data_IF_192989884411
#
_entry.id   IF_192989884411
#
_cell.length_a   1.000
_cell.length_b   1.000
_cell.length_c   1.000
_cell.angle_alpha   90.00
_cell.angle_beta   90.00
_cell.angle_gamma   90.00
#
_symmetry.space_group_name_H-M   'P 1'
#
loop_
_entity.id
_entity.type
_entity.pdbx_description
1 polymer ?
#
# COMPACT_ATOMS: atom_id res chain seq x y z
N UNK A 1 3.69 12.16 10.74
CA UNK A 1 2.52 11.63 10.76
C UNK A 1 2.02 9.96 11.24
N UNK A 2 1.17 9.61 12.43
CA UNK A 2 1.02 8.14 12.32
C UNK A 2 -0.52 8.06 11.90
N UNK A 3 -0.71 6.85 12.29
CA UNK A 3 -2.52 6.24 11.94
C UNK A 3 -3.50 7.57 12.87
N UNK A 4 -3.22 7.51 13.80
CA UNK A 4 -3.71 8.07 15.25
C UNK A 4 -3.80 9.74 14.56
N UNK A 5 -3.38 10.09 14.52
CA UNK A 5 -2.71 11.63 14.00
C UNK A 5 -3.91 11.89 12.41
N UNK A 6 -3.25 10.58 11.77
CA UNK A 6 -4.48 10.63 9.88
C UNK A 6 -5.99 11.01 10.58
N UNK A 7 -6.47 9.77 11.86
CA UNK A 7 -7.28 9.94 12.08
C UNK A 7 -8.35 11.38 12.83
N UNK A 8 -7.50 12.04 13.27
CA UNK A 8 -7.95 13.15 13.85
C UNK A 8 -7.60 14.42 12.88
N UNK A 9 -6.92 14.22 11.69
CA UNK A 9 -7.04 15.14 10.60
C UNK A 9 -8.09 14.74 9.69
N UNK A 10 -8.21 14.18 8.85
CA UNK A 10 -9.62 13.42 8.44
C UNK A 10 -11.12 13.53 9.48
N UNK A 11 -10.75 13.27 10.52
CA UNK A 11 -12.00 13.51 11.40
C UNK A 11 -12.31 14.89 11.15
N UNK A 12 -11.41 15.67 11.41
CA UNK A 12 -11.78 17.33 11.03
C UNK A 12 -11.70 18.17 9.91
N UNK A 13 -11.46 17.54 8.70
CA UNK A 13 -12.05 17.43 7.55
C UNK A 13 -13.12 17.10 6.46
N UNK A 14 -13.84 15.71 7.76
CA UNK A 14 -14.43 15.28 7.10
C UNK A 14 -16.32 15.83 8.09
N UNK A 15 -16.05 16.62 9.24
CA UNK A 15 -17.04 16.39 10.19
C UNK A 15 -17.04 15.40 10.86
N UNK A 16 -16.85 14.24 10.90
CA UNK A 16 -17.18 13.06 11.31
C UNK A 16 -16.43 12.92 12.98
N UNK A 17 -17.04 12.19 14.01
CA UNK A 17 -16.43 12.22 14.81
C UNK A 17 -15.27 11.22 14.54
N UNK A 18 -14.05 11.48 15.59
CA UNK A 18 -12.84 10.60 15.30
C UNK A 18 -13.22 9.30 15.30
N UNK A 19 -13.92 8.66 16.28
CA UNK A 19 -14.35 6.89 16.42
C UNK A 19 -15.04 6.68 15.11
N UNK A 20 -16.10 7.16 14.62
CA UNK A 20 -16.54 6.99 13.25
C UNK A 20 -15.43 6.83 11.98
N UNK A 21 -14.57 8.07 11.58
CA UNK A 21 -13.22 7.68 10.99
C UNK A 21 -12.58 6.72 11.09
N UNK A 22 -12.36 6.84 12.24
CA UNK A 22 -11.28 5.07 12.34
C UNK A 22 -12.25 4.29 12.26
N UNK A 23 -13.17 3.74 11.87
CA UNK A 23 -14.08 2.67 11.42
C UNK A 23 -14.01 2.67 9.95
N UNK A 24 -14.64 3.79 9.47
CA UNK A 24 -14.45 4.15 8.23
C UNK A 24 -13.29 3.80 7.64
N UNK A 25 -11.91 4.58 8.47
CA UNK A 25 -10.22 4.20 8.03
C UNK A 25 -10.10 2.77 8.11
N UNK A 26 -10.68 1.93 9.07
CA UNK A 26 -9.95 0.70 8.84
C UNK A 26 -10.83 -0.13 8.13
N UNK A 27 -11.87 0.20 8.09
CA UNK A 27 -12.75 -0.82 6.81
C UNK A 27 -11.99 -0.72 5.48
N UNK A 28 -11.46 0.79 4.92
CA UNK A 28 -11.21 1.34 4.08
C UNK A 28 -9.89 0.02 4.00
N UNK A 29 -8.95 0.21 4.44
CA UNK A 29 -7.48 -0.52 4.70
C UNK A 29 -7.92 -1.49 4.71
N UNK A 30 -8.74 -2.65 5.39
CA UNK A 30 -9.20 -3.92 5.15
C UNK A 30 -9.64 -4.59 3.93
N UNK A 31 -10.73 -3.52 3.12
CA UNK A 31 -10.85 -3.52 2.07
C UNK A 31 -9.80 -3.77 0.97
N UNK A 32 -9.01 -2.57 0.74
CA UNK A 32 -7.86 -2.83 0.28
C UNK A 32 -6.69 -3.74 0.42
N UNK A 33 -6.44 -4.27 1.54
CA UNK A 33 -5.97 -5.23 1.70
C UNK A 33 -6.48 -6.94 1.15
N UNK A 34 -7.98 -7.02 1.15
CA UNK A 34 -8.57 -8.01 0.62
C UNK A 34 -8.46 -8.06 -0.61
N UNK A 35 -8.24 -7.11 -1.55
CA UNK A 35 -8.53 -6.95 -2.76
C UNK A 35 -6.98 -7.11 -3.30
N UNK A 36 -5.49 -6.77 -2.61
CA UNK A 36 -4.79 -7.08 -3.08
C UNK A 36 -4.46 -8.65 -2.64
N UNK A 37 -5.17 -8.79 -1.48
CA UNK A 37 -4.77 -10.71 -1.66
C UNK A 37 -5.47 -11.27 -2.47
N UNK A 38 -6.47 -10.90 -3.29
CA UNK A 38 -6.97 -11.09 -4.38
C UNK A 38 -5.84 -11.31 -5.55
N UNK A 39 -4.94 -10.52 -5.91
CA UNK A 39 -4.29 -10.05 -6.77
C UNK A 39 -5.15 -9.15 -7.60
N UNK A 40 -6.06 -8.47 -6.90
CA UNK A 40 -6.75 -7.08 -7.56
C UNK A 40 -5.94 -5.67 -7.27
N UNK A 41 -6.49 -4.53 -8.23
CA UNK A 41 -5.94 -3.53 -8.43
C UNK A 41 -6.81 -2.63 -7.14
N UNK A 42 -6.40 -1.84 -6.51
CA UNK A 42 -7.26 -0.80 -6.13
C UNK A 42 -6.80 0.67 -6.50
N UNK A 43 -7.28 1.24 -7.52
CA UNK A 43 -7.34 2.45 -8.42
C UNK A 43 -8.06 3.65 -7.08
N UNK A 44 -7.45 4.53 -7.00
CA UNK A 44 -7.90 5.81 -6.11
C UNK A 44 -8.04 6.49 -7.13
N UNK A 45 -8.71 7.06 -8.07
CA UNK A 45 -8.40 8.14 -8.87
C UNK A 45 -7.96 9.77 -8.35
N UNK A 46 -7.11 10.56 -8.68
CA UNK A 46 -6.39 11.43 -8.43
C UNK A 46 -5.16 11.27 -6.65
N UNK A 47 -5.09 9.57 -6.49
CA UNK A 47 -4.17 9.65 -5.54
C UNK A 47 -3.19 8.60 -5.92
N UNK A 48 -3.31 7.52 -6.07
CA UNK A 48 -2.48 6.65 -6.42
C UNK A 48 -3.51 5.10 -7.01
N UNK A 49 -2.63 4.22 -7.10
CA UNK A 49 -3.17 3.07 -7.13
C UNK A 49 -1.97 1.66 -6.41
N UNK A 50 -3.31 1.39 -5.98
CA UNK A 50 -2.15 -0.11 -5.08
C UNK A 50 -2.34 -1.37 -6.04
N UNK A 51 -1.07 -2.08 -6.08
CA UNK A 51 -1.17 -3.17 -7.18
C UNK A 51 0.14 -4.04 -6.77
N UNK A 52 -0.33 -5.39 -7.14
CA UNK A 52 0.18 -6.38 -6.45
C UNK A 52 1.32 -6.51 -7.72
N UNK A 53 3.18 -7.06 -7.33
CA UNK A 53 4.02 -7.19 -8.41
C UNK A 53 4.23 -8.91 -7.74
N UNK A 54 4.26 -9.68 -8.87
CA UNK A 54 4.77 -11.02 -8.79
C UNK A 54 6.17 -10.59 -8.89
N UNK A 55 7.00 -11.37 -7.86
CA UNK A 55 8.20 -11.43 -8.22
C UNK A 55 8.45 -13.69 -8.09
N UNK A 56 8.90 -13.81 -9.44
CA UNK A 56 9.16 -15.22 -9.41
C UNK A 56 10.43 -15.68 -8.98
N UNK A 57 10.49 -17.43 -8.68
CA UNK A 57 11.19 -17.94 -8.03
C UNK A 57 12.50 -17.77 -8.79
N UNK A 58 13.73 -17.47 -7.81
CA UNK A 58 14.76 -17.57 -8.50
C UNK A 58 16.05 -18.16 -8.13
N UNK A 59 17.24 -18.21 -8.40
CA UNK A 59 18.56 -18.92 -7.82
C UNK A 59 19.28 -17.74 -7.39
N UNK A 60 19.90 -17.31 -6.74
CA UNK A 60 20.64 -16.12 -6.10
C UNK A 60 22.01 -17.08 -5.83
N UNK A 61 23.26 -16.57 -5.55
CA UNK A 61 24.28 -17.00 -4.87
C UNK A 61 24.42 -15.78 -3.54
N UNK A 62 24.96 -16.69 -2.73
CA UNK A 62 25.69 -16.31 -1.52
C UNK A 62 27.14 -15.75 -2.06
N UNK A 63 27.27 -14.74 -1.59
CA UNK A 63 28.59 -14.08 -1.98
C UNK A 63 29.57 -14.18 -0.93
N UNK A 64 29.40 -15.08 0.34
CA UNK A 64 30.65 -15.78 1.53
C UNK A 64 30.88 -17.13 0.37
N UNK A 65 30.28 -17.58 0.79
CA UNK A 65 30.49 -19.50 -0.01
C UNK A 65 29.77 -19.50 -1.35
N UNK A 66 29.34 -18.65 -1.87
CA UNK A 66 29.34 -19.10 -3.58
C UNK A 66 28.16 -20.18 -3.89
N UNK A 67 27.72 -20.16 -2.57
CA UNK A 67 26.57 -21.04 -2.85
C UNK A 67 25.19 -20.68 -3.52
N UNK A 68 24.40 -21.61 -4.32
CA UNK A 68 23.48 -20.98 -4.55
C UNK A 68 22.61 -21.23 -3.75
N UNK A 69 21.54 -20.28 -3.68
CA UNK A 69 20.48 -19.65 -2.79
C UNK A 69 19.09 -19.62 -3.37
N UNK A 70 18.14 -21.01 -3.35
CA UNK A 70 16.86 -20.78 -3.78
C UNK A 70 16.04 -19.62 -3.25
N UNK A 71 15.56 -18.90 -3.91
CA UNK A 71 14.81 -17.77 -3.65
C UNK A 71 13.19 -18.02 -4.57
N UNK A 72 12.28 -17.92 -3.43
CA UNK A 72 10.69 -18.69 -3.51
C UNK A 72 10.42 -17.34 -4.29
N UNK A 73 9.19 -17.41 -4.76
CA UNK A 73 8.21 -16.41 -5.46
C UNK A 73 7.55 -16.12 -4.15
N UNK A 74 7.18 -14.57 -4.87
CA UNK A 74 6.88 -13.43 -3.82
C UNK A 74 5.77 -12.99 -4.10
N UNK A 75 4.74 -12.46 -3.96
CA UNK A 75 4.20 -11.48 -4.09
C UNK A 75 3.72 -9.96 -2.99
N UNK A 76 4.46 -8.83 -3.68
CA UNK A 76 4.68 -7.71 -2.91
C UNK A 76 3.75 -6.62 -3.48
N UNK A 77 2.89 -6.00 -2.28
CA UNK A 77 1.98 -5.24 -2.43
C UNK A 77 2.92 -3.75 -3.04
N UNK A 78 2.80 -2.84 -4.06
CA UNK A 78 3.54 -1.50 -4.47
C UNK A 78 2.48 -0.61 -4.49
N UNK A 79 2.77 0.69 -3.92
CA UNK A 79 2.00 1.81 -4.78
C UNK A 79 2.45 2.99 -5.49
N UNK A 80 1.39 2.86 -6.79
CA UNK A 80 1.78 4.29 -7.35
C UNK A 80 1.42 5.59 -7.46
N UNK A 81 2.00 6.76 -6.91
CA UNK A 81 1.52 7.72 -7.09
C UNK A 81 0.68 8.37 -8.36
N UNK A 82 -0.37 9.02 -8.40
CA UNK A 82 -0.84 9.70 -9.96
C UNK A 82 -0.13 10.56 -10.05
N UNK A 83 -0.46 11.63 -11.13
CA UNK A 83 0.35 12.80 -11.54
C UNK A 83 -0.38 13.88 -10.52
N UNK A 84 -1.45 13.75 -10.45
CA UNK A 84 -1.77 14.58 -9.46
C UNK A 84 -1.48 14.86 -8.10
N UNK A 85 -1.24 13.51 -7.38
CA UNK A 85 -0.69 13.79 -6.05
C UNK A 85 1.00 13.71 -6.53
N UNK A 86 1.79 13.78 -7.37
CA UNK A 86 3.51 13.97 -7.27
C UNK A 86 3.02 15.52 -7.55
N UNK A 87 2.34 15.99 -8.32
CA UNK A 87 2.26 17.57 -8.80
C UNK A 87 2.35 18.10 -7.31
N UNK A 88 0.58 17.81 -6.69
CA UNK A 88 0.87 18.43 -5.46
C UNK A 88 1.81 18.32 -4.50
N UNK A 89 2.80 17.46 -4.59
CA UNK A 89 3.95 17.10 -3.20
C UNK A 89 4.83 18.14 -3.72
N UNK A 90 5.37 17.82 -5.44
CA UNK A 90 6.55 18.72 -6.03
C UNK A 90 6.21 20.48 -6.28
N UNK A 91 5.28 21.02 -5.07
CA UNK A 91 4.73 22.26 -5.03
C UNK A 91 6.64 22.47 -4.15
#
# INVERSE_FOLDING_TARGET
MNKTELIALAAEHSGMTKKDTERVLNAALDAITVCLSKGEKVQLSGFGTFEIKDREARIGRNPHTLESIDIPATRVPTFKASKALKDNVAK
#
